data_IF_719025895200
#
_entry.id   IF_719025895200
#
_cell.length_a   1.000
_cell.length_b   1.000
_cell.length_c   1.000
_cell.angle_alpha   90.00
_cell.angle_beta   90.00
_cell.angle_gamma   90.00
#
_symmetry.space_group_name_H-M   'P 1'
#
loop_
_entity.id
_entity.type
_entity.pdbx_description
1 polymer ?
#
# COMPACT_ATOMS: atom_id res chain seq x y z
N UNK A 1 -1.11 -1.56 15.91
CA UNK A 1 -0.03 -0.74 14.66
C UNK A 1 -0.01 0.89 15.40
N UNK A 2 0.78 1.99 15.51
CA UNK A 2 0.55 3.11 15.24
C UNK A 2 0.37 3.30 14.00
N UNK A 3 -0.25 4.91 14.43
CA UNK A 3 -0.43 5.21 13.29
C UNK A 3 0.07 5.49 11.31
N UNK A 4 1.55 5.39 11.80
CA UNK A 4 2.74 5.57 11.09
C UNK A 4 2.71 4.11 10.36
N UNK A 5 2.56 3.10 10.96
CA UNK A 5 2.86 1.58 10.98
C UNK A 5 1.20 1.57 9.84
N UNK A 6 0.17 2.34 10.50
CA UNK A 6 -1.11 1.90 9.68
C UNK A 6 -1.28 2.05 8.65
N UNK A 7 -0.38 3.27 8.03
CA UNK A 7 -0.18 4.20 6.83
C UNK A 7 0.83 3.52 6.23
N UNK A 8 1.68 3.02 6.26
CA UNK A 8 2.86 2.01 5.27
C UNK A 8 1.76 0.54 5.49
N UNK A 9 1.05 0.27 5.98
CA UNK A 9 0.41 -1.36 5.85
C UNK A 9 -0.60 -0.77 4.73
N UNK A 10 -0.73 -0.01 5.04
CA UNK A 10 -2.24 0.53 4.30
C UNK A 10 -1.76 0.86 2.74
N UNK A 11 -0.91 1.42 2.82
CA UNK A 11 -0.37 1.86 1.72
C UNK A 11 0.08 1.03 0.53
N UNK A 12 0.88 -0.09 1.11
CA UNK A 12 1.51 -1.61 1.04
C UNK A 12 0.40 -1.99 -0.03
N UNK A 13 -0.44 -2.26 0.94
CA UNK A 13 -1.69 -3.26 0.87
C UNK A 13 -2.29 -2.32 -0.70
N UNK A 14 -2.65 -1.10 -0.83
CA UNK A 14 -2.46 -0.42 -1.96
C UNK A 14 -2.59 -0.70 -3.18
N UNK A 15 -1.07 -0.54 -2.83
CA UNK A 15 0.11 -1.06 -4.01
C UNK A 15 -0.24 -2.29 -4.53
N UNK A 16 0.25 -3.19 -3.95
CA UNK A 16 -0.31 -4.21 -4.45
C UNK A 16 -2.03 -4.85 -4.55
N UNK A 17 -2.68 -4.67 -4.20
CA UNK A 17 -3.97 -4.79 -4.36
C UNK A 17 -4.78 -4.11 -5.72
N UNK A 18 -4.51 -2.73 -5.76
CA UNK A 18 -4.71 -1.47 -6.90
C UNK A 18 -3.50 -1.17 -7.81
N UNK A 19 -2.96 -2.03 -8.23
CA UNK A 19 -1.25 -1.39 -8.88
C UNK A 19 -1.94 -0.88 -10.24
N UNK A 20 -2.47 -0.67 -10.84
CA UNK A 20 -3.06 0.36 -11.97
C UNK A 20 -3.46 1.71 -11.75
N UNK A 21 -3.53 1.99 -10.55
CA UNK A 21 -3.74 3.18 -9.92
C UNK A 21 -2.64 4.38 -10.05
N UNK A 22 -1.22 3.29 -10.27
CA UNK A 22 -0.08 3.75 -10.38
C UNK A 22 0.17 4.09 -11.97
N UNK A 23 0.69 5.33 -12.12
CA UNK A 23 1.41 5.29 -13.92
C UNK A 23 3.34 4.73 -12.98
N UNK A 24 4.04 4.65 -13.92
CA UNK A 24 5.26 3.90 -14.40
C UNK A 24 5.65 5.32 -13.31
N UNK A 25 5.90 6.47 -13.92
CA UNK A 25 6.40 7.68 -13.46
C UNK A 25 5.91 7.66 -11.76
N UNK A 26 5.17 7.54 -10.98
CA UNK A 26 4.27 7.73 -9.81
C UNK A 26 4.90 6.22 -9.07
N UNK A 27 5.44 5.03 -10.23
CA UNK A 27 5.83 4.12 -8.77
C UNK A 27 7.66 4.29 -8.86
N UNK A 28 8.28 5.01 -9.91
CA UNK A 28 9.59 5.82 -9.76
C UNK A 28 9.81 6.49 -8.59
N UNK A 29 8.75 8.05 -8.46
CA UNK A 29 9.01 8.80 -7.28
C UNK A 29 8.61 8.21 -6.71
N UNK A 30 7.78 7.18 -6.13
CA UNK A 30 7.53 6.73 -5.01
C UNK A 30 8.70 5.61 -4.07
N UNK A 31 9.45 4.96 -5.49
CA UNK A 31 10.88 4.06 -5.14
C UNK A 31 11.84 5.39 -4.81
N UNK A 32 11.93 6.49 -5.64
CA UNK A 32 13.24 7.32 -5.57
C UNK A 32 12.92 8.01 -3.79
N UNK A 33 11.36 8.30 -3.73
CA UNK A 33 11.16 8.65 -2.16
C UNK A 33 11.71 8.13 -1.28
N UNK A 34 11.09 6.85 -1.53
CA UNK A 34 11.78 5.59 -0.06
C UNK A 34 12.91 5.56 -0.30
N UNK A 35 14.09 5.63 -1.03
CA UNK A 35 15.22 5.44 -1.17
C UNK A 35 15.69 6.27 -0.11
N UNK A 36 15.57 7.80 -0.41
CA UNK A 36 16.06 9.17 -0.21
C UNK A 36 15.91 8.95 1.44
N UNK A 37 14.76 8.46 1.88
CA UNK A 37 14.64 8.20 3.32
C UNK A 37 15.16 7.69 3.88
N UNK A 38 15.59 7.76 5.36
CA UNK A 38 16.14 6.77 6.92
C UNK A 38 15.04 5.47 6.68
N UNK A 39 15.78 4.43 6.92
CA UNK A 39 14.73 3.47 7.66
C UNK A 39 14.18 3.10 8.90
N UNK A 40 13.34 4.92 9.06
CA UNK A 40 12.66 4.68 9.82
C UNK A 40 10.94 5.06 10.02
N UNK A 41 10.58 4.19 10.61
CA UNK A 41 9.09 3.96 10.22
C UNK A 41 7.97 5.18 10.28
N UNK A 42 8.56 6.46 10.88
CA UNK A 42 7.65 7.40 11.33
C UNK A 42 8.31 8.07 9.88
N UNK A 43 9.71 8.23 9.38
CA UNK A 43 9.90 9.16 8.40
C UNK A 43 9.45 8.45 7.13
N UNK A 44 9.52 7.38 6.80
CA UNK A 44 8.76 6.56 5.65
C UNK A 44 7.22 6.56 5.50
N UNK A 45 6.63 7.26 6.87
CA UNK A 45 5.26 7.27 6.72
C UNK A 45 4.54 8.64 6.63
N UNK A 46 5.92 9.62 6.88
CA UNK A 46 5.59 10.88 6.73
C UNK A 46 5.61 11.47 5.39
N UNK A 47 6.97 10.63 4.28
CA UNK A 47 7.34 10.99 3.15
C UNK A 47 6.02 10.38 2.23
N UNK A 48 5.76 9.15 2.51
CA UNK A 48 4.19 9.05 1.53
C UNK A 48 3.32 9.71 1.47
N UNK A 49 2.77 9.61 3.07
CA UNK A 49 1.40 10.89 3.35
C UNK A 49 1.57 12.18 2.70
N UNK A 50 2.40 12.91 2.55
CA UNK A 50 3.41 14.21 1.82
C UNK A 50 3.47 13.88 0.46
N UNK A 51 3.44 12.44 -0.09
CA UNK A 51 3.49 12.53 -1.77
C UNK A 51 1.93 12.60 -1.69
N UNK A 52 1.48 11.78 -1.16
CA UNK A 52 0.11 11.57 -1.62
C UNK A 52 -0.56 13.05 -1.38
N UNK A 53 -0.68 14.10 -0.56
CA UNK A 53 -1.18 15.11 -0.18
C UNK A 53 -0.87 15.98 -1.73
N UNK A 54 0.22 15.61 -2.49
CA UNK A 54 0.46 15.64 -4.00
C UNK A 54 -0.24 15.43 -4.87
N UNK A 55 -0.44 14.66 -4.54
CA UNK A 55 -1.54 13.18 -5.96
C UNK A 55 -2.68 13.07 -5.17
N UNK A 56 -3.67 13.89 -5.49
CA UNK A 56 -4.77 13.91 -4.82
C UNK A 56 -5.55 13.01 -5.28
N UNK A 57 -5.39 12.53 -6.64
CA UNK A 57 -6.04 11.54 -7.20
C UNK A 57 -5.85 10.30 -6.57
N UNK A 58 -4.45 9.80 -6.33
CA UNK A 58 -4.26 8.95 -5.53
C UNK A 58 -4.40 8.55 -4.44
N UNK A 59 -4.45 9.61 -3.61
CA UNK A 59 -5.08 9.71 -2.58
C UNK A 59 -6.36 9.27 -2.12
N UNK A 60 -7.05 10.18 -2.94
CA UNK A 60 -8.86 9.90 -2.85
C UNK A 60 -9.40 8.06 -3.58
N UNK A 61 -8.27 7.74 -4.71
CA UNK A 61 -8.61 6.37 -4.77
C UNK A 61 -8.31 5.40 -3.51
N UNK A 62 -7.33 5.51 -2.82
CA UNK A 62 -6.47 4.88 -1.69
C UNK A 62 -7.57 4.98 -0.56
N UNK A 63 -8.36 6.16 -0.57
CA UNK A 63 -9.35 6.35 0.93
C UNK A 63 -10.33 5.70 0.16
N UNK A 64 -11.29 5.51 -0.89
CA UNK A 64 -12.44 4.44 -1.19
C UNK A 64 -11.60 3.46 -1.85
N UNK A 65 -10.59 2.97 -1.63
CA UNK A 65 -9.98 1.52 -1.61
C UNK A 65 -10.72 0.94 -0.39
N UNK A 66 -10.17 1.68 1.05
CA UNK A 66 -10.26 1.86 2.56
C UNK A 66 -11.41 1.38 2.13
N UNK A 67 -12.45 2.65 2.06
CA UNK A 67 -13.93 2.23 2.63
C UNK A 67 -14.63 1.16 1.94
N UNK A 68 -13.89 0.52 0.60
CA UNK A 68 -14.75 -0.87 -0.01
C UNK A 68 -14.16 -2.10 1.01
N UNK A 69 -13.21 -2.31 1.39
CA UNK A 69 -12.78 -3.20 2.10
C UNK A 69 -13.35 -3.04 3.13
N UNK A 70 -14.13 -2.14 4.11
CA UNK A 70 -14.83 -2.37 4.98
C UNK A 70 -16.18 -2.66 5.10
N UNK A 71 -16.88 -2.00 3.54
CA UNK A 71 -18.34 -2.39 3.24
C UNK A 71 -18.20 -4.08 3.03
N UNK A 72 -17.47 -4.91 2.31
CA UNK A 72 -17.25 -6.32 2.32
C UNK A 72 -17.12 -6.83 3.52
N UNK A 73 -16.40 -6.35 4.75
CA UNK A 73 -16.25 -7.21 6.04
C UNK A 73 -17.59 -7.41 6.69
N UNK A 74 -18.79 -5.94 6.37
CA UNK A 74 -19.89 -6.35 7.33
C UNK A 74 -20.90 -7.06 6.41
N UNK A 75 -20.69 -7.85 5.27
CA UNK A 75 -21.54 -8.66 5.05
C UNK A 75 -21.90 -9.74 5.38
N UNK A 76 -20.48 -10.79 6.15
CA UNK A 76 -21.05 -11.66 7.13
C UNK A 76 -21.07 -11.54 8.86
N UNK A 77 -22.64 -11.33 8.59
CA UNK A 77 -23.16 -11.20 9.71
C UNK A 77 -24.72 -11.09 9.18
N UNK A 78 -24.76 -12.64 8.87
CA UNK A 78 -26.37 -12.80 8.75
C UNK A 78 -26.89 -13.76 9.91
N UNK A 79 -27.30 -12.71 10.85
CA UNK A 79 -28.17 -13.15 11.81
C UNK A 79 -28.80 -11.88 12.25
N UNK A 80 -29.81 -11.12 11.81
CA UNK A 80 -31.28 -10.55 12.42
C UNK A 80 -31.06 -9.29 13.02
N UNK A 81 -30.03 -8.83 13.54
CA UNK A 81 -29.76 -7.20 14.44
C UNK A 81 -29.24 -5.56 13.18
N UNK A 82 -30.24 -5.15 13.13
CA UNK A 82 -30.12 -3.92 12.41
C UNK A 82 -29.41 -3.29 13.85
N UNK A 83 -27.77 -3.02 13.32
CA UNK A 83 -27.35 -1.84 14.02
C UNK A 83 -26.92 -0.60 13.80
N UNK A 84 -27.81 -0.07 15.07
CA UNK A 84 -28.17 1.89 15.03
C UNK A 84 -26.93 2.32 14.65
N UNK A 85 -26.89 3.77 14.36
CA UNK A 85 -26.38 4.73 13.95
C UNK A 85 -24.72 4.93 14.76
N UNK A 86 -23.81 4.94 14.50
CA UNK A 86 -22.11 5.01 14.84
C UNK A 86 -22.15 6.41 16.03
N UNK A 87 -22.02 6.21 17.39
CA UNK A 87 -21.92 6.66 18.27
C UNK A 87 -19.91 7.41 18.14
N UNK A 88 -19.51 8.33 18.66
CA UNK A 88 -18.37 9.06 18.71
C UNK A 88 -17.65 8.07 19.13
N UNK A 89 -16.59 7.33 18.98
CA UNK A 89 -15.57 6.55 19.56
C UNK A 89 -14.71 5.05 19.31
N UNK A 90 -15.75 4.41 18.35
CA UNK A 90 -15.31 2.86 18.06
C UNK A 90 -14.56 3.05 17.12
N UNK A 91 -13.15 3.12 17.24
CA UNK A 91 -11.96 2.89 16.31
C UNK A 91 -11.64 1.37 16.54
N UNK A 92 -12.74 0.70 16.13
CA UNK A 92 -12.44 -1.15 15.27
C UNK A 92 -11.46 -0.89 14.34
N UNK A 93 -9.64 -0.94 15.05
CA UNK A 93 -9.03 -1.58 13.74
C UNK A 93 -9.71 -2.49 12.46
N UNK A 94 -8.76 -2.29 11.34
CA UNK A 94 -9.14 -2.68 9.86
C UNK A 94 -8.62 -3.95 10.45
N UNK A 95 -9.22 -5.20 10.77
CA UNK A 95 -8.97 -6.60 10.51
C UNK A 95 -8.77 -7.30 9.45
N UNK A 96 -9.19 -6.59 8.31
CA UNK A 96 -9.12 -7.13 6.96
C UNK A 96 -7.93 -6.61 5.83
N UNK A 97 -7.05 -5.84 6.53
CA UNK A 97 -6.29 -5.50 5.56
C UNK A 97 -5.09 -6.49 6.49
N UNK A 98 -4.14 -7.12 5.05
CA UNK A 98 -3.10 -8.17 5.61
C UNK A 98 -2.09 -7.45 6.37
N UNK A 99 -0.92 -8.24 7.64
CA UNK A 99 -0.48 -7.32 7.90
C UNK A 99 1.06 -7.35 7.25
N UNK A 100 1.57 -6.22 6.83
CA UNK A 100 2.47 -6.41 5.66
C UNK A 100 3.75 -5.81 6.63
N UNK A 101 5.12 -6.43 6.18
CA UNK A 101 6.09 -5.63 6.53
C UNK A 101 6.33 -4.59 6.11
N UNK A 102 6.62 -3.79 7.18
CA UNK A 102 6.64 -1.83 6.81
C UNK A 102 8.03 -1.19 6.67
N UNK A 103 9.09 -1.97 6.21
CA UNK A 103 9.93 -2.01 5.90
C UNK A 103 10.74 -1.29 5.17
N UNK A 104 12.04 -0.49 4.65
CA UNK A 104 11.97 0.12 3.29
C UNK A 104 11.93 -1.02 2.49
N UNK A 105 12.69 -2.02 2.56
CA UNK A 105 12.91 -3.32 1.42
C UNK A 105 11.29 -3.51 1.06
N UNK A 106 10.17 -3.96 1.98
CA UNK A 106 9.00 -4.27 1.84
C UNK A 106 8.26 -3.46 1.12
N UNK A 107 8.72 -1.79 1.28
CA UNK A 107 7.97 -1.17 0.42
C UNK A 107 8.69 -0.93 -1.13
N UNK A 108 9.85 -0.92 -1.29
CA UNK A 108 10.43 -1.06 -2.59
C UNK A 108 10.07 -2.46 -3.21
N UNK A 109 9.57 -3.84 -2.82
CA UNK A 109 9.05 -4.79 -3.07
C UNK A 109 7.98 -4.92 -3.59
N UNK A 110 7.12 -3.57 -3.11
CA UNK A 110 5.50 -3.27 -3.37
C UNK A 110 5.47 -2.50 -4.74
N UNK A 111 6.34 -1.73 -4.85
CA UNK A 111 6.21 -0.94 -5.72
C UNK A 111 6.80 -1.41 -7.15
N UNK A 112 7.93 -1.97 -7.38
CA UNK A 112 8.33 -2.21 -8.00
C UNK A 112 7.70 -3.88 -8.61
N UNK A 113 7.33 -3.80 -10.34
CA UNK A 113 6.70 -4.74 -10.79
C UNK A 113 7.48 -5.76 -10.56
N UNK A 114 7.33 -7.36 -9.95
CA UNK A 114 8.07 -8.08 -9.97
C UNK A 114 8.26 -8.57 -11.01
N UNK A 115 10.23 -8.86 -11.11
CA UNK A 115 10.98 -8.67 -11.63
C UNK A 115 10.09 -9.06 -12.99
N UNK A 116 10.28 -8.44 -14.15
CA UNK A 116 10.15 -8.67 -15.43
C UNK A 116 11.50 -10.12 -15.54
N UNK A 117 11.12 -11.38 -14.93
CA UNK A 117 12.28 -11.93 -15.76
C UNK A 117 13.15 -11.16 -16.86
N UNK A 118 13.93 -11.04 -16.30
CA UNK A 118 15.04 -10.39 -17.55
C UNK A 118 15.53 -12.23 -17.89
N UNK A 119 14.83 -12.33 -19.16
CA UNK A 119 15.23 -13.42 -19.82
C UNK A 119 16.22 -13.63 -20.26
N UNK A 120 17.09 -14.14 -19.15
CA UNK A 120 18.76 -14.45 -19.51
C UNK A 120 18.83 -15.58 -20.73
N UNK A 121 18.34 -15.23 -21.55
CA UNK A 121 19.12 -15.84 -22.83
C UNK A 121 20.51 -15.42 -23.22
N UNK A 122 21.35 -16.18 -22.60
CA UNK A 122 22.70 -16.62 -23.04
C UNK A 122 23.40 -15.47 -23.48
N UNK A 123 23.85 -14.60 -22.67
CA UNK A 123 25.71 -14.63 -23.16
C UNK A 123 25.77 -16.44 -23.02
N UNK A 124 26.04 -16.56 -23.92
CA UNK A 124 27.51 -17.38 -23.84
C UNK A 124 28.24 -16.73 -25.28
N UNK A 125 29.37 -16.56 -24.15
CA UNK A 125 30.94 -15.96 -24.68
C UNK A 125 31.39 -17.13 -25.76
N UNK A 126 32.16 -16.47 -26.78
CA UNK A 126 33.13 -16.99 -26.71
C UNK A 126 33.77 -17.99 -27.81
N UNK A 127 34.31 -18.03 -28.53
CA UNK A 127 35.82 -18.70 -29.18
C UNK A 127 35.74 -19.93 -30.27
N UNK A 128 35.74 -19.60 -31.56
CA UNK A 128 36.67 -19.75 -32.30
C UNK A 128 37.19 -19.70 -33.71
#
# INVERSE_FOLDING_TARGET
MSIYQKTLNDFIHFLKSEPSWFSESDRTEIAELIESQDDDTKALANAISEWLEKYPFVYNAMQRFKQEIHKSSQIHSSNGHISSPRGPGSSKLNDNIPKYSIDKQSLKNAILPMPIYKDSSKQNQSNN
#
